data_IF_562250825958
#
_entry.id   IF_562250825958
#
_cell.length_a   1.000
_cell.length_b   1.000
_cell.length_c   1.000
_cell.angle_alpha   90.00
_cell.angle_beta   90.00
_cell.angle_gamma   90.00
#
_symmetry.space_group_name_H-M   'P 1'
#
loop_
_entity.id
_entity.type
_entity.pdbx_description
1 polymer ?
#
# COMPACT_ATOMS: atom_id res chain seq x y z
N UNK A 1 -5.26 -44.14 49.09
CA UNK A 1 -3.89 -43.64 48.70
C UNK A 1 -4.72 -43.07 47.88
N UNK A 2 -4.75 -41.90 47.56
CA UNK A 2 -5.29 -40.82 46.83
C UNK A 2 -4.42 -39.38 45.77
N UNK A 3 -4.24 -40.05 44.53
CA UNK A 3 -3.47 -39.39 43.56
C UNK A 3 -3.92 -38.02 43.23
N UNK A 4 -3.89 -37.06 43.57
CA UNK A 4 -3.85 -35.51 43.67
C UNK A 4 -3.58 -35.45 41.97
N UNK A 5 -4.53 -34.75 40.82
CA UNK A 5 -4.46 -34.62 39.45
C UNK A 5 -4.32 -32.99 39.36
N UNK A 6 -3.11 -32.27 39.22
CA UNK A 6 -2.80 -30.97 39.10
C UNK A 6 -3.67 -30.85 37.73
N UNK A 7 -4.10 -29.60 37.67
CA UNK A 7 -4.48 -29.28 36.47
C UNK A 7 -3.99 -27.99 36.22
N UNK A 8 -3.21 -28.23 35.07
CA UNK A 8 -2.61 -27.34 34.11
C UNK A 8 -3.46 -26.22 33.60
N UNK A 9 -3.57 -24.68 33.45
CA UNK A 9 -4.08 -23.60 33.48
C UNK A 9 -3.36 -24.05 31.52
N UNK A 10 -4.00 -23.65 30.68
CA UNK A 10 -3.80 -23.19 29.64
C UNK A 10 -3.14 -21.86 28.83
N UNK A 11 -2.11 -22.30 27.99
CA UNK A 11 -0.83 -21.02 27.36
C UNK A 11 -2.29 -20.27 26.29
N UNK A 12 -2.88 -20.08 26.71
CA UNK A 12 -3.70 -19.21 25.48
C UNK A 12 -3.94 -17.30 25.67
N UNK A 13 -3.68 -17.38 26.91
CA UNK A 13 -3.47 -15.88 27.59
C UNK A 13 -2.69 -15.11 27.20
N UNK A 14 -1.00 -15.59 27.03
CA UNK A 14 -0.02 -14.99 26.76
C UNK A 14 -0.10 -14.60 25.30
N UNK A 15 -0.39 -15.44 24.48
CA UNK A 15 -0.78 -15.12 23.14
C UNK A 15 -1.62 -13.93 22.41
N UNK A 16 -2.42 -13.90 22.88
CA UNK A 16 -3.71 -12.93 22.81
C UNK A 16 -2.78 -10.85 23.59
N UNK A 17 -2.24 -11.28 24.42
CA UNK A 17 -1.27 -10.33 25.16
C UNK A 17 -0.24 -10.01 23.74
N UNK A 18 0.39 -10.13 23.44
CA UNK A 18 1.64 -10.37 22.62
C UNK A 18 1.04 -9.84 20.86
N UNK A 19 -0.18 -9.90 20.79
CA UNK A 19 -1.22 -9.38 19.26
C UNK A 19 -1.12 -8.00 19.85
N UNK A 20 -1.70 -7.73 21.08
CA UNK A 20 -1.93 -6.13 21.54
C UNK A 20 -1.01 -4.88 21.72
N UNK A 21 0.15 -5.70 21.66
CA UNK A 21 1.67 -4.85 22.06
C UNK A 21 1.70 -4.80 20.95
N UNK A 22 2.10 -5.43 19.24
CA UNK A 22 2.57 -5.27 18.38
C UNK A 22 1.57 -4.34 17.34
N UNK A 23 0.23 -4.03 17.93
CA UNK A 23 -0.59 -2.93 16.80
C UNK A 23 -0.38 -1.50 17.27
N UNK A 24 0.63 -0.80 17.79
CA UNK A 24 0.78 0.56 18.16
C UNK A 24 2.24 0.64 17.22
N UNK A 25 2.71 -0.06 16.42
CA UNK A 25 3.81 0.48 15.20
C UNK A 25 3.19 2.00 14.53
N UNK A 26 3.49 3.22 15.04
CA UNK A 26 3.13 4.47 14.10
C UNK A 26 2.78 4.49 12.62
N UNK A 27 1.61 4.94 12.40
CA UNK A 27 1.79 5.05 11.01
C UNK A 27 2.51 6.12 10.46
N UNK A 28 3.32 5.78 9.33
CA UNK A 28 4.07 7.13 8.54
C UNK A 28 3.85 8.52 8.83
N UNK A 29 4.86 9.14 9.94
CA UNK A 29 4.65 10.36 9.91
C UNK A 29 4.41 11.54 9.12
N UNK A 30 4.55 11.25 7.60
CA UNK A 30 4.33 11.90 6.42
C UNK A 30 3.65 10.92 5.47
N UNK A 31 2.25 11.25 4.85
CA UNK A 31 1.30 10.61 4.69
C UNK A 31 1.65 10.90 3.32
N UNK A 32 0.86 9.94 2.28
CA UNK A 32 1.30 10.44 0.66
C UNK A 32 0.84 11.80 0.45
N UNK A 33 1.93 12.59 -0.32
CA UNK A 33 1.66 14.11 -0.99
C UNK A 33 1.41 13.99 -2.25
N UNK A 34 0.28 14.41 -2.55
CA UNK A 34 0.43 14.40 -4.11
C UNK A 34 0.79 15.95 -4.56
N UNK A 35 1.00 15.80 -6.02
CA UNK A 35 1.53 16.72 -6.81
C UNK A 35 0.70 17.80 -7.10
N UNK A 36 0.60 19.37 -6.86
CA UNK A 36 -0.38 19.71 -7.37
C UNK A 36 -0.13 20.07 -8.55
N UNK A 37 -1.51 19.97 -9.30
CA UNK A 37 -1.69 20.44 -10.96
C UNK A 37 -1.83 21.81 -11.25
N UNK A 38 -1.62 22.07 -11.85
CA UNK A 38 -1.55 23.44 -12.96
C UNK A 38 -2.58 23.23 -13.78
N UNK A 39 -4.04 23.64 -13.82
CA UNK A 39 -5.11 23.36 -14.42
C UNK A 39 -4.70 24.72 -15.81
N UNK A 40 -4.95 24.23 -16.65
CA UNK A 40 -4.85 24.82 -18.00
C UNK A 40 -6.04 25.17 -19.11
N UNK A 41 -6.23 26.53 -19.41
CA UNK A 41 -7.25 26.64 -20.52
C UNK A 41 -6.77 27.13 -21.66
N UNK A 42 -7.52 26.99 -22.62
CA UNK A 42 -7.66 25.55 -23.24
C UNK A 42 -6.65 24.25 -22.91
N UNK A 43 -7.84 23.33 -22.75
CA UNK A 43 -6.98 22.14 -22.18
C UNK A 43 -5.58 21.25 -23.11
N UNK A 44 -4.71 21.15 -22.81
CA UNK A 44 -3.71 21.25 -23.41
C UNK A 44 -3.59 19.42 -24.36
N UNK A 45 -2.69 19.03 -25.50
CA UNK A 45 -2.92 18.04 -25.62
C UNK A 45 -2.22 17.10 -24.84
N UNK A 46 -2.73 15.89 -25.13
CA UNK A 46 -2.45 14.65 -23.91
C UNK A 46 -0.61 14.43 -23.93
N UNK A 47 0.28 14.72 -25.25
CA UNK A 47 1.47 14.16 -25.38
C UNK A 47 2.05 15.96 -24.40
N UNK A 48 1.25 17.15 -24.50
CA UNK A 48 2.40 17.99 -23.97
C UNK A 48 1.48 18.21 -22.23
N UNK A 49 0.46 17.58 -21.79
CA UNK A 49 1.09 16.97 -20.33
C UNK A 49 1.34 15.88 -19.72
N UNK A 50 1.56 15.35 -20.77
CA UNK A 50 2.48 14.25 -20.30
C UNK A 50 3.79 14.84 -20.31
N UNK A 51 4.64 15.32 -21.47
CA UNK A 51 5.91 16.19 -21.15
C UNK A 51 6.54 17.21 -20.21
N UNK A 52 5.17 18.20 -19.85
CA UNK A 52 5.03 18.81 -18.69
C UNK A 52 5.33 18.40 -17.43
N UNK A 53 4.32 17.12 -17.24
CA UNK A 53 4.75 16.00 -15.88
C UNK A 53 6.13 16.38 -15.51
N UNK A 54 6.59 16.32 -14.27
CA UNK A 54 7.39 15.88 -13.46
C UNK A 54 7.00 14.90 -12.16
N UNK A 55 7.87 13.74 -12.58
CA UNK A 55 7.98 12.51 -12.03
C UNK A 55 8.40 12.55 -10.81
N UNK A 56 7.94 12.26 -9.88
CA UNK A 56 8.65 12.07 -8.33
C UNK A 56 9.58 10.73 -8.67
N UNK A 57 10.71 10.81 -8.01
CA UNK A 57 11.41 9.58 -7.37
C UNK A 57 10.75 8.55 -7.12
N UNK A 58 11.11 7.07 -7.78
CA UNK A 58 10.56 5.91 -6.65
C UNK A 58 10.39 5.55 -5.41
N UNK A 59 12.06 5.66 -5.02
CA UNK A 59 12.32 5.80 -3.62
C UNK A 59 11.44 7.20 -2.58
N UNK A 60 11.40 7.64 -2.85
CA UNK A 60 10.39 8.64 -2.29
C UNK A 60 9.00 8.49 -2.31
N UNK A 61 8.55 8.03 -3.36
CA UNK A 61 7.11 6.99 -3.02
C UNK A 61 6.87 6.20 -2.62
N UNK A 62 8.11 5.21 -2.26
CA UNK A 62 7.85 4.37 -1.67
C UNK A 62 8.38 5.02 0.15
N UNK A 63 8.72 5.51 0.48
CA UNK A 63 9.31 6.78 1.50
C UNK A 63 7.82 6.77 2.09
N UNK A 64 6.78 7.80 1.05
CA UNK A 64 5.68 8.12 1.45
C UNK A 64 4.71 7.09 1.71
N UNK A 65 4.50 5.83 1.16
CA UNK A 65 3.90 4.72 1.49
C UNK A 65 4.57 3.77 2.56
N UNK A 66 5.62 4.71 3.06
CA UNK A 66 6.36 3.75 4.47
C UNK A 66 6.79 2.52 4.51
N UNK A 67 7.08 2.44 3.18
CA UNK A 67 8.36 1.08 2.73
C UNK A 67 9.94 1.69 3.03
N UNK A 68 10.53 0.97 3.77
CA UNK A 68 12.10 1.17 4.16
C UNK A 68 12.81 0.51 2.83
N UNK A 69 14.24 1.52 2.57
CA UNK A 69 14.91 1.48 1.59
C UNK A 69 15.67 -0.11 1.07
N UNK A 70 15.55 -1.09 2.47
CA UNK A 70 15.89 -2.13 2.14
C UNK A 70 14.95 -3.10 1.32
N UNK A 71 13.61 -2.61 1.62
CA UNK A 71 12.13 -3.74 1.41
C UNK A 71 12.39 -2.98 -0.16
N UNK A 72 13.02 -2.60 -0.64
CA UNK A 72 12.79 -2.16 -2.29
C UNK A 72 14.09 -2.81 -3.14
N UNK A 73 14.08 -3.03 -4.81
CA UNK A 73 14.72 -3.67 -5.96
C UNK A 73 14.55 -2.66 -6.76
N UNK A 74 15.46 -1.47 -6.74
CA UNK A 74 15.14 -0.53 -7.43
C UNK A 74 15.57 -0.85 -8.89
N UNK A 75 15.33 -0.40 -9.99
CA UNK A 75 14.95 -0.03 -11.76
C UNK A 75 15.05 0.90 -12.40
N UNK A 76 16.76 2.05 -11.89
CA UNK A 76 16.90 2.84 -12.10
C UNK A 76 15.21 4.36 -11.09
N UNK A 77 15.88 5.20 -11.45
CA UNK A 77 15.09 6.40 -11.04
C UNK A 77 13.14 6.47 -10.55
N UNK A 78 12.71 5.72 -11.28
CA UNK A 78 11.32 5.55 -11.51
C UNK A 78 10.66 4.35 -11.39
N UNK A 79 11.00 3.30 -11.16
CA UNK A 79 10.60 1.88 -10.79
C UNK A 79 11.19 1.11 -9.65
N UNK A 80 10.79 0.37 -8.98
CA UNK A 80 10.81 -0.63 -8.16
C UNK A 80 10.15 -1.91 -7.98
N UNK A 81 10.74 -2.91 -7.39
CA UNK A 81 9.64 -4.17 -7.44
C UNK A 81 10.09 -4.32 -5.41
N UNK A 82 8.92 -4.42 -4.89
CA UNK A 82 8.93 -4.49 -3.50
C UNK A 82 9.08 -6.14 -3.14
N UNK A 83 10.15 -6.42 -1.85
CA UNK A 83 10.69 -7.22 -1.60
C UNK A 83 9.68 -8.06 -0.60
N UNK A 84 9.90 -8.89 -0.40
CA UNK A 84 8.48 -10.10 0.46
C UNK A 84 8.90 -9.94 2.12
N UNK A 85 9.99 -9.35 2.19
CA UNK A 85 10.28 -9.11 3.61
C UNK A 85 9.37 -7.69 4.49
N UNK A 86 9.14 -6.86 3.14
CA UNK A 86 7.73 -5.64 3.15
C UNK A 86 6.49 -6.56 3.74
N UNK A 87 6.07 -7.81 3.22
CA UNK A 87 5.15 -8.53 3.56
C UNK A 87 4.84 -8.89 4.74
N UNK A 88 5.95 -9.68 5.15
CA UNK A 88 6.25 -10.10 6.50
C UNK A 88 6.37 -9.45 7.70
N UNK A 89 7.16 -8.07 7.75
CA UNK A 89 6.43 -6.44 8.26
C UNK A 89 5.14 -6.65 8.32
N UNK A 90 4.35 -6.41 7.37
CA UNK A 90 3.44 -5.85 7.74
C UNK A 90 2.00 -6.52 7.78
N UNK A 91 2.38 -7.81 7.13
CA UNK A 91 1.01 -9.40 7.22
C UNK A 91 0.16 -8.88 9.14
N UNK A 92 0.95 -8.45 10.14
CA UNK A 92 -0.02 -8.04 11.37
C UNK A 92 -0.97 -6.69 11.31
N UNK A 93 -0.58 -5.83 10.32
CA UNK A 93 -1.71 -4.70 10.40
C UNK A 93 -2.75 -5.02 9.61
N UNK A 94 -3.66 -4.35 10.28
CA UNK A 94 -4.64 -4.40 9.55
C UNK A 94 -4.89 -4.25 7.89
N UNK A 95 -5.31 -5.30 7.15
CA UNK A 95 -6.19 -4.63 5.51
C UNK A 95 -6.50 -3.68 5.08
N UNK A 96 -6.26 -3.28 4.57
CA UNK A 96 -6.67 -1.69 3.29
C UNK A 96 -7.77 -2.24 2.95
N UNK A 97 -8.53 -1.27 2.38
CA UNK A 97 -9.76 -1.21 1.29
C UNK A 97 -9.27 -1.89 -0.35
N UNK A 98 -9.70 -3.56 -0.68
CA UNK A 98 -9.59 -3.71 -2.09
C UNK A 98 -10.32 -2.79 -2.95
N UNK A 99 -10.63 -1.91 -3.85
CA UNK A 99 -11.37 -1.92 -4.92
C UNK A 99 -11.26 -2.30 -6.17
N UNK A 100 -12.04 -3.26 -6.76
CA UNK A 100 -11.89 -4.03 -8.13
C UNK A 100 -12.75 -3.47 -9.09
N UNK A 101 -12.53 -2.57 -10.20
CA UNK A 101 -12.98 -1.83 -11.13
C UNK A 101 -12.98 -2.83 -12.13
N UNK A 102 -13.99 -3.18 -12.71
CA UNK A 102 -14.30 -4.17 -13.69
C UNK A 102 -15.63 -3.77 -14.42
N UNK A 103 -15.55 -4.69 -15.78
CA UNK A 103 -16.63 -4.37 -16.25
C UNK A 103 -17.52 -5.92 -16.75
N UNK A 104 -18.59 -5.94 -17.25
CA UNK A 104 -19.49 -6.87 -16.94
C UNK A 104 -18.75 -7.84 -18.95
N UNK A 105 -19.05 -7.23 -19.49
CA UNK A 105 -18.79 -7.27 -20.69
C UNK A 105 -17.18 -6.74 -21.20
N UNK A 106 -16.27 -6.78 -21.73
CA UNK A 106 -15.58 -6.06 -22.38
C UNK A 106 -15.90 -5.13 -23.88
N UNK A 107 -16.10 -4.12 -23.80
CA UNK A 107 -16.22 -3.38 -25.29
C UNK A 107 -15.15 -3.61 -26.06
N UNK A 108 -15.25 -2.71 -27.09
CA UNK A 108 -14.32 -2.64 -27.75
C UNK A 108 -13.79 -0.78 -27.69
N UNK A 109 -15.03 -0.34 -27.81
CA UNK A 109 -15.14 1.18 -27.43
C UNK A 109 -14.37 2.16 -25.87
N UNK A 110 -13.86 0.88 -24.78
CA UNK A 110 -13.61 1.06 -23.65
C UNK A 110 -14.83 1.89 -22.93
N UNK A 111 -14.97 1.62 -21.45
CA UNK A 111 -16.00 1.84 -20.82
C UNK A 111 -15.48 2.70 -19.49
N UNK A 112 -14.31 3.54 -19.38
CA UNK A 112 -13.53 4.01 -18.80
C UNK A 112 -13.16 3.51 -17.47
N UNK A 113 -12.92 1.95 -17.69
CA UNK A 113 -11.80 1.62 -16.46
C UNK A 113 -10.85 1.94 -16.06
N UNK A 114 -9.89 1.91 -16.96
CA UNK A 114 -8.61 2.52 -16.59
C UNK A 114 -8.79 3.81 -15.99
N UNK A 115 -9.68 4.94 -16.83
CA UNK A 115 -9.54 6.04 -15.85
C UNK A 115 -10.43 6.09 -14.71
N UNK A 116 -11.33 5.74 -14.27
CA UNK A 116 -11.97 5.35 -12.95
C UNK A 116 -10.83 4.71 -12.42
N UNK A 117 -9.82 3.87 -12.67
CA UNK A 117 -9.17 2.83 -11.71
C UNK A 117 -7.87 4.58 -11.39
N UNK A 118 -7.11 4.89 -12.13
CA UNK A 118 -6.32 6.24 -12.20
C UNK A 118 -6.96 7.10 -11.61
N UNK A 119 -7.90 7.84 -11.54
CA UNK A 119 -8.47 8.42 -10.81
C UNK A 119 -8.83 8.53 -9.61
N UNK A 120 -8.97 6.75 -9.09
CA UNK A 120 -9.06 6.51 -7.84
C UNK A 120 -7.54 6.42 -6.89
N UNK A 121 -6.96 6.16 -7.67
CA UNK A 121 -5.31 6.11 -7.44
C UNK A 121 -4.42 7.51 -6.62
#
# INVERSE_FOLDING_TARGET
MATKAKKTKPAAKKVVAKKKAAAKQAAPKKGFQPTKLKLLRPVPSDIEIAQAGKLKAIAQVAEELGLKPNELELFGPYKAKIKLEAYERLQNRPDGKYIDVTAITPTPLGEGKTTTTVGLS
#
